data_IF_200676284570
#
_entry.id   IF_200676284570
#
_cell.length_a   1.000
_cell.length_b   1.000
_cell.length_c   1.000
_cell.angle_alpha   90.00
_cell.angle_beta   90.00
_cell.angle_gamma   90.00
#
_symmetry.space_group_name_H-M   'P 1'
#
loop_
_entity.id
_entity.type
_entity.pdbx_description
1 polymer ?
#
# COMPACT_ATOMS: atom_id res chain seq x y z
N UNK A 1 2.13 -13.37 -3.08
CA UNK A 1 3.43 -14.28 -2.82
C UNK A 1 3.83 -15.12 -4.64
N UNK A 2 4.94 -14.93 -4.91
CA UNK A 2 5.40 -15.19 -5.86
C UNK A 2 6.19 -16.35 -5.85
N UNK A 3 6.17 -17.23 -6.59
CA UNK A 3 6.69 -18.91 -7.15
C UNK A 3 7.95 -18.71 -8.00
N UNK A 4 9.22 -18.84 -7.68
CA UNK A 4 10.54 -19.32 -8.75
C UNK A 4 10.61 -20.09 -9.03
N UNK A 5 10.55 -21.06 -10.51
CA UNK A 5 10.61 -22.30 -10.79
C UNK A 5 12.69 -22.29 -11.31
N UNK A 6 13.09 -22.55 -10.60
CA UNK A 6 14.75 -23.07 -11.46
C UNK A 6 15.06 -24.52 -11.60
N UNK A 7 15.67 -24.72 -12.68
CA UNK A 7 16.35 -25.53 -13.25
C UNK A 7 17.41 -25.76 -12.82
N UNK A 8 18.07 -27.37 -11.86
CA UNK A 8 19.23 -26.66 -11.27
C UNK A 8 20.98 -27.08 -12.41
N UNK A 9 20.43 -27.32 -13.76
CA UNK A 9 21.50 -26.99 -14.68
C UNK A 9 21.69 -25.46 -15.37
N UNK A 10 20.66 -24.87 -14.66
CA UNK A 10 21.10 -23.51 -15.48
C UNK A 10 21.12 -22.40 -14.00
N UNK A 11 21.47 -21.57 -14.23
CA UNK A 11 21.64 -20.37 -12.70
C UNK A 11 20.67 -19.39 -13.50
N UNK A 12 19.45 -19.56 -13.93
CA UNK A 12 18.14 -18.88 -14.72
C UNK A 12 17.46 -19.27 -14.25
N UNK A 13 16.41 -18.05 -13.77
CA UNK A 13 14.76 -18.77 -13.57
C UNK A 13 14.53 -18.72 -14.98
N UNK A 14 13.56 -19.87 -15.14
CA UNK A 14 13.38 -19.92 -16.53
C UNK A 14 11.43 -19.80 -16.70
N UNK A 15 10.99 -19.20 -15.33
CA UNK A 15 9.17 -20.02 -14.91
C UNK A 15 9.27 -18.63 -13.81
N UNK A 16 8.30 -17.91 -13.97
CA UNK A 16 8.07 -17.42 -13.06
C UNK A 16 6.10 -17.23 -12.53
N UNK A 17 5.70 -17.39 -11.54
CA UNK A 17 4.10 -17.87 -11.26
C UNK A 17 3.82 -16.47 -9.98
N UNK A 18 2.58 -15.90 -10.35
CA UNK A 18 1.91 -15.64 -9.19
C UNK A 18 0.96 -16.39 -8.68
N UNK A 19 0.85 -16.99 -7.45
CA UNK A 19 0.18 -17.99 -6.74
C UNK A 19 -1.35 -17.52 -6.82
N UNK A 20 -1.66 -15.92 -6.71
CA UNK A 20 -2.58 -15.73 -6.46
C UNK A 20 -3.80 -15.34 -7.63
N UNK A 21 -2.51 -15.93 -9.16
CA UNK A 21 -3.68 -15.34 -9.76
C UNK A 21 -3.55 -16.95 -10.76
N UNK A 22 -3.79 -17.63 -9.78
CA UNK A 22 -3.91 -19.00 -9.95
C UNK A 22 -4.48 -19.75 -9.32
N UNK A 23 -5.57 -20.67 -10.09
CA UNK A 23 -6.64 -21.84 -9.22
C UNK A 23 -6.35 -22.71 -8.42
N UNK A 24 -6.46 -23.37 -7.56
CA UNK A 24 -5.69 -24.83 -6.41
C UNK A 24 -5.27 -25.45 -7.73
N UNK A 25 -6.54 -26.29 -8.95
CA UNK A 25 -6.31 -27.13 -9.73
C UNK A 25 -4.96 -26.71 -10.75
N UNK A 26 -4.87 -25.31 -11.13
CA UNK A 26 -3.87 -25.00 -12.42
C UNK A 26 -2.42 -25.48 -11.57
N UNK A 27 -2.79 -25.10 -9.81
CA UNK A 27 -1.32 -25.01 -8.76
C UNK A 27 -0.77 -26.86 -9.22
N UNK A 28 -1.53 -27.03 -8.96
CA UNK A 28 -1.17 -28.74 -8.59
C UNK A 28 -1.14 -29.68 -10.14
N UNK A 29 -1.59 -29.28 -11.46
CA UNK A 29 -1.56 -29.70 -12.88
C UNK A 29 -0.23 -29.24 -12.89
N UNK A 30 0.53 -28.06 -12.56
CA UNK A 30 2.03 -27.53 -12.60
C UNK A 30 2.61 -28.51 -12.28
N UNK A 31 1.98 -28.58 -10.81
CA UNK A 31 3.27 -29.40 -9.90
C UNK A 31 3.42 -30.80 -10.60
N UNK A 32 2.32 -31.89 -10.80
CA UNK A 32 2.52 -33.20 -11.70
C UNK A 32 3.38 -32.69 -12.59
N UNK A 33 2.89 -31.80 -13.73
CA UNK A 33 3.88 -31.85 -14.68
C UNK A 33 5.67 -31.47 -14.85
N UNK A 34 5.54 -30.52 -13.65
CA UNK A 34 7.29 -30.46 -13.14
C UNK A 34 7.28 -32.11 -12.32
N UNK A 35 7.04 -32.69 -12.14
CA UNK A 35 7.28 -33.64 -11.07
C UNK A 35 7.34 -35.13 -12.53
N UNK A 36 6.54 -34.52 -13.58
CA UNK A 36 7.14 -35.81 -14.94
C UNK A 36 8.47 -35.50 -15.55
N UNK A 37 9.14 -34.34 -15.47
CA UNK A 37 10.04 -33.94 -16.06
C UNK A 37 11.43 -34.63 -15.57
N UNK A 38 12.28 -34.86 -16.12
CA UNK A 38 13.57 -35.44 -15.76
C UNK A 38 14.53 -34.94 -15.24
N UNK A 39 14.66 -33.46 -15.36
CA UNK A 39 15.38 -32.49 -14.20
C UNK A 39 15.18 -32.26 -13.28
N UNK A 40 16.18 -32.56 -11.83
CA UNK A 40 15.35 -31.57 -10.95
C UNK A 40 14.90 -30.14 -10.87
N UNK A 41 14.01 -29.74 -9.78
CA UNK A 41 13.35 -28.85 -10.34
C UNK A 41 14.24 -28.16 -8.57
N UNK A 42 14.21 -27.00 -8.64
CA UNK A 42 14.26 -26.10 -7.19
C UNK A 42 12.89 -24.95 -7.56
N UNK A 43 11.86 -25.26 -6.03
CA UNK A 43 10.72 -24.85 -6.55
C UNK A 43 11.43 -23.69 -5.30
N UNK A 44 11.52 -22.29 -5.49
CA UNK A 44 12.13 -21.22 -4.44
C UNK A 44 10.76 -20.53 -4.07
N UNK A 45 9.98 -20.21 -3.23
CA UNK A 45 9.70 -19.02 -2.84
C UNK A 45 10.35 -17.80 -2.50
N UNK A 46 10.20 -16.57 -3.31
CA UNK A 46 10.33 -15.98 -2.66
C UNK A 46 9.56 -14.59 -2.04
N UNK A 47 9.69 -14.04 -1.37
CA UNK A 47 8.88 -13.07 -0.22
C UNK A 47 8.56 -12.63 -1.22
N UNK A 48 7.00 -12.09 -0.99
CA UNK A 48 6.22 -10.88 -1.80
C UNK A 48 7.27 -9.70 -1.99
N UNK A 49 7.30 -9.32 -3.08
CA UNK A 49 7.39 -8.17 -3.54
C UNK A 49 6.27 -7.01 -2.99
N UNK A 50 5.71 -7.43 -2.40
CA UNK A 50 4.82 -6.01 -1.46
C UNK A 50 6.07 -6.03 -0.03
N UNK A 51 6.46 -4.81 -0.50
CA UNK A 51 7.20 -4.47 0.49
C UNK A 51 6.44 -4.67 2.30
N UNK A 52 7.56 -5.00 3.57
CA UNK A 52 6.88 -4.82 4.60
C UNK A 52 6.17 -3.90 5.45
N UNK A 53 5.98 -2.72 4.18
CA UNK A 53 5.22 -1.42 4.42
C UNK A 53 3.91 -1.90 4.42
N UNK A 54 3.51 -3.08 4.09
CA UNK A 54 2.03 -3.38 4.09
C UNK A 54 1.75 -4.46 4.72
N UNK A 55 2.56 -4.65 5.83
CA UNK A 55 2.19 -5.18 7.57
C UNK A 55 1.58 -4.19 8.23
N UNK A 56 1.36 -3.09 8.87
CA UNK A 56 0.54 -2.37 8.96
C UNK A 56 -1.10 -2.33 8.35
N UNK A 57 -1.51 -2.64 9.82
CA UNK A 57 -3.23 -3.27 9.40
C UNK A 57 -3.88 -1.95 9.31
N UNK A 58 -4.71 -1.66 8.43
CA UNK A 58 -5.53 -0.36 8.20
C UNK A 58 -6.25 0.04 8.81
N UNK A 59 -6.15 -0.43 9.89
CA UNK A 59 -7.08 0.52 11.21
C UNK A 59 -6.15 1.21 12.01
N UNK A 60 -4.13 1.14 11.59
CA UNK A 60 -3.57 1.62 12.48
C UNK A 60 -3.07 2.81 11.95
N UNK A 61 -3.37 3.07 10.34
CA UNK A 61 -2.93 4.03 9.41
C UNK A 61 -3.95 5.13 9.57
N UNK A 62 -3.37 6.44 9.37
CA UNK A 62 -4.24 7.91 10.20
C UNK A 62 -4.06 8.77 8.16
N UNK A 63 -5.74 8.41 7.84
CA UNK A 63 -5.75 9.22 7.15
C UNK A 63 -5.52 11.03 7.40
N UNK A 64 -5.73 11.83 5.95
CA UNK A 64 -5.35 12.93 6.46
C UNK A 64 -6.77 13.84 7.25
N UNK A 65 -7.90 13.31 6.81
CA UNK A 65 -9.03 14.05 7.78
C UNK A 65 -8.51 13.95 9.62
N UNK A 66 -8.46 12.83 9.56
CA UNK A 66 -8.44 12.52 10.84
C UNK A 66 -6.78 12.86 11.36
N UNK A 67 -5.86 13.07 11.13
CA UNK A 67 -4.78 13.64 11.38
C UNK A 67 -5.42 15.29 11.46
N UNK A 68 -5.98 16.05 10.71
CA UNK A 68 -6.12 17.30 10.97
C UNK A 68 -7.40 17.61 11.83
N UNK A 69 -7.93 16.86 12.14
CA UNK A 69 -9.12 16.31 13.42
C UNK A 69 -8.24 16.40 14.71
N UNK A 70 -7.20 15.46 15.16
CA UNK A 70 -6.73 14.97 15.79
C UNK A 70 -5.67 16.31 16.12
N UNK A 71 -5.12 17.11 15.43
CA UNK A 71 -4.03 18.50 15.77
C UNK A 71 -5.24 19.33 16.02
N UNK A 72 -6.65 19.14 15.70
CA UNK A 72 -7.16 20.29 15.72
C UNK A 72 -6.96 21.77 14.25
N UNK A 73 -6.73 21.30 13.43
CA UNK A 73 -6.73 21.96 12.09
C UNK A 73 -7.64 22.17 11.41
N UNK A 74 -8.11 23.58 10.88
CA UNK A 74 -8.99 23.72 10.10
C UNK A 74 -9.09 24.30 8.82
N UNK A 75 -9.29 23.62 7.90
CA UNK A 75 -9.45 24.09 6.50
C UNK A 75 -10.74 24.01 5.72
N UNK A 76 -10.49 24.95 4.82
CA UNK A 76 -11.90 24.92 3.82
C UNK A 76 -11.59 24.51 3.19
N UNK A 77 -12.88 24.26 2.33
CA UNK A 77 -13.22 22.89 1.32
C UNK A 77 -12.74 22.84 0.06
N UNK A 78 -12.82 23.98 -0.12
CA UNK A 78 -11.71 24.17 -1.67
C UNK A 78 -10.15 24.08 -1.03
N UNK A 79 -9.48 24.79 0.13
CA UNK A 79 -8.35 24.04 0.57
C UNK A 79 -8.06 23.01 0.80
N UNK A 80 -9.18 21.87 1.09
CA UNK A 80 -8.99 20.56 1.49
C UNK A 80 -8.72 19.83 0.35
N UNK A 81 -9.23 19.80 -0.46
CA UNK A 81 -9.41 19.52 -1.73
C UNK A 81 -8.04 19.53 -2.71
N UNK A 82 -7.30 20.69 -2.40
CA UNK A 82 -5.85 21.31 -2.83
C UNK A 82 -4.95 20.37 -1.99
N UNK A 83 -4.88 20.61 -0.83
CA UNK A 83 -4.08 19.88 0.12
C UNK A 83 -3.90 18.42 -0.13
N UNK A 84 -5.31 17.63 -0.33
CA UNK A 84 -5.67 16.21 -0.86
C UNK A 84 -4.78 16.04 -1.50
N UNK A 85 -4.64 16.82 -2.71
CA UNK A 85 -3.97 16.64 -3.96
C UNK A 85 -2.29 16.71 -3.69
N UNK A 86 -2.02 17.80 -3.40
CA UNK A 86 -0.58 17.90 -2.82
C UNK A 86 0.31 17.10 -1.93
N UNK A 87 -0.71 16.57 -0.90
CA UNK A 87 0.06 15.49 0.12
C UNK A 87 0.47 14.25 -0.56
N UNK A 88 -0.65 14.01 -1.57
CA UNK A 88 -0.19 12.94 -2.60
C UNK A 88 0.71 13.06 -3.45
N UNK A 89 0.96 13.78 -3.91
CA UNK A 89 2.24 14.02 -5.00
C UNK A 89 3.15 14.38 -4.45
N UNK A 90 3.54 15.14 -3.65
CA UNK A 90 4.61 15.38 -2.28
C UNK A 90 5.16 13.55 -1.95
N UNK A 91 4.23 12.75 -1.21
CA UNK A 91 4.42 11.48 -1.29
C UNK A 91 4.57 10.76 -1.75
N UNK A 92 4.52 10.87 -3.26
CA UNK A 92 4.90 10.00 -4.37
C UNK A 92 6.04 10.76 -4.95
N UNK A 93 6.50 11.60 -4.59
CA UNK A 93 7.90 12.97 -4.69
C UNK A 93 8.87 12.01 -4.23
N UNK A 94 8.79 11.62 -2.54
CA UNK A 94 9.52 11.35 -1.68
C UNK A 94 9.81 9.49 -1.57
N UNK A 95 8.52 8.68 -1.72
CA UNK A 95 8.65 7.54 -1.51
C UNK A 95 8.63 6.67 -2.91
N UNK A 96 8.30 7.19 -4.52
CA UNK A 96 8.06 6.31 -5.35
C UNK A 96 6.88 5.78 -5.31
N UNK A 97 6.37 5.87 -4.92
CA UNK A 97 4.74 5.04 -4.68
C UNK A 97 3.56 5.82 -4.25
N UNK A 98 2.35 5.63 -4.98
CA UNK A 98 1.51 6.04 -4.22
C UNK A 98 0.99 5.41 -2.90
N UNK A 99 -0.01 6.48 -1.79
CA UNK A 99 -0.30 6.22 -0.61
C UNK A 99 -0.99 5.01 -0.77
N UNK A 100 -1.55 4.10 0.37
CA UNK A 100 -2.31 3.53 0.59
C UNK A 100 -4.24 3.80 0.60
N UNK A 101 -4.66 3.27 -0.72
CA UNK A 101 -6.36 3.86 0.08
C UNK A 101 -7.01 2.98 0.70
N UNK A 102 -7.44 3.78 2.15
CA UNK A 102 -8.53 2.66 2.94
C UNK A 102 -9.25 3.29 2.81
N UNK A 103 -10.73 2.28 3.40
CA UNK A 103 -12.05 2.69 3.52
C UNK A 103 -12.51 2.88 5.09
N UNK A 104 -12.99 4.14 5.55
CA UNK A 104 -13.81 4.09 6.99
C UNK A 104 -15.15 4.59 6.74
N UNK A 105 -15.44 4.40 8.16
CA UNK A 105 -16.84 4.41 8.48
C UNK A 105 -16.67 5.89 9.10
N UNK A 106 -17.30 6.55 8.44
CA UNK A 106 -17.19 7.80 9.27
C UNK A 106 -18.39 8.18 10.47
N UNK A 107 -18.18 8.90 11.40
CA UNK A 107 -18.54 9.08 13.13
C UNK A 107 -20.51 8.65 12.87
N UNK A 108 -20.73 8.87 11.17
CA UNK A 108 -22.36 8.87 11.17
C UNK A 108 -22.64 7.68 10.77
N UNK A 109 -21.62 6.65 10.35
CA UNK A 109 -21.99 5.01 10.11
C UNK A 109 -21.75 5.25 8.49
N UNK A 110 -21.58 6.31 8.02
CA UNK A 110 -21.20 6.87 6.72
C UNK A 110 -19.92 6.05 5.96
N UNK A 111 -19.99 5.68 4.89
CA UNK A 111 -18.84 4.94 4.22
C UNK A 111 -18.39 6.39 3.26
N UNK A 112 -17.15 6.90 3.98
CA UNK A 112 -16.12 8.07 3.35
C UNK A 112 -15.47 7.35 1.98
N UNK A 113 -15.52 7.84 1.01
CA UNK A 113 -14.57 7.06 -0.29
C UNK A 113 -13.40 6.81 0.02
N UNK A 114 -12.79 5.90 0.09
CA UNK A 114 -11.30 5.21 -0.39
C UNK A 114 -10.54 6.81 0.12
N UNK A 115 -10.11 7.09 1.05
CA UNK A 115 -9.21 8.05 1.60
C UNK A 115 -7.88 7.38 1.37
N UNK A 116 -6.81 8.10 0.96
CA UNK A 116 -5.53 7.91 1.37
C UNK A 116 -5.17 8.31 3.06
N UNK A 117 -4.14 7.25 3.15
CA UNK A 117 -3.76 6.85 4.40
C UNK A 117 -2.35 7.04 4.74
N UNK A 118 -1.59 7.07 5.79
CA UNK A 118 0.09 7.42 5.82
C UNK A 118 0.00 6.76 7.31
N UNK A 119 1.16 6.26 7.64
CA UNK A 119 1.69 5.68 8.73
C UNK A 119 2.31 7.06 9.54
N UNK A 120 2.22 6.73 10.71
CA UNK A 120 2.77 7.75 11.94
C UNK A 120 4.47 8.42 10.80
N UNK A 121 5.18 7.38 10.87
CA UNK A 121 6.37 8.38 10.19
C UNK A 121 6.33 9.16 8.84
N UNK A 122 5.00 8.70 8.19
CA UNK A 122 4.98 9.27 6.90
C UNK A 122 3.98 10.51 7.33
N UNK A 123 3.66 11.31 8.24
CA UNK A 123 2.34 12.49 8.52
C UNK A 123 3.38 13.81 8.46
N UNK A 124 4.86 13.40 8.53
CA UNK A 124 5.73 14.70 8.18
C UNK A 124 5.60 15.42 6.43
N UNK A 125 4.97 14.44 6.10
CA UNK A 125 4.34 15.34 4.37
C UNK A 125 3.10 15.83 4.29
N UNK A 126 1.88 15.76 5.45
CA UNK A 126 0.98 16.54 5.70
C UNK A 126 1.41 17.76 6.34
N UNK A 127 2.16 18.01 7.35
CA UNK A 127 3.13 19.10 7.84
C UNK A 127 3.79 20.13 6.78
N UNK A 128 4.30 19.72 6.11
CA UNK A 128 5.41 19.90 5.18
C UNK A 128 3.90 20.57 4.30
N UNK A 129 3.28 20.11 3.97
CA UNK A 129 2.08 20.66 2.18
C UNK A 129 1.53 21.25 3.45
N UNK A 130 0.89 21.36 4.78
CA UNK A 130 -0.13 22.19 5.63
C UNK A 130 0.65 23.61 5.32
N UNK A 131 1.96 24.34 5.40
CA UNK A 131 2.52 24.96 4.91
C UNK A 131 1.97 25.92 3.90
N UNK A 132 1.90 25.13 3.18
CA UNK A 132 1.48 25.80 1.46
C UNK A 132 0.12 26.55 1.29
N UNK A 133 -0.81 25.80 2.24
CA UNK A 133 -2.30 26.16 2.21
C UNK A 133 -2.69 27.08 3.53
N UNK A 134 -3.52 27.98 3.64
CA UNK A 134 -4.50 29.08 4.37
C UNK A 134 -5.04 27.56 5.22
N UNK A 135 -4.90 27.87 6.55
CA UNK A 135 -4.94 26.49 7.85
C UNK A 135 -5.05 27.67 9.16
N UNK A 136 -6.42 27.30 9.89
CA UNK A 136 -5.98 27.32 11.53
C UNK A 136 -6.02 26.37 12.31
N UNK A 137 -4.89 26.59 13.40
CA UNK A 137 -4.93 25.58 13.87
C UNK A 137 -5.61 26.45 15.40
N UNK A 138 -6.37 25.61 15.90
CA UNK A 138 -6.90 26.14 17.01
C UNK A 138 -6.20 25.35 18.12
N UNK A 139 -5.86 25.72 19.08
CA UNK A 139 -5.27 25.80 20.73
C UNK A 139 -6.04 24.76 21.46
N UNK A 140 -6.15 23.74 21.74
CA UNK A 140 -6.65 22.14 22.08
C UNK A 140 -7.10 22.68 23.45
N UNK A 141 -8.52 23.04 23.80
CA UNK A 141 -9.05 23.09 24.95
C UNK A 141 -8.94 22.21 26.26
#
# INVERSE_FOLDING_TARGET
MQVYLNIPSSTEVNELFLLENLTKKQIIDRLEDLLKKEHVFVLAVADSVFNDADKEEARDLVTLNEYLDKENIVVSKGDFHLLAVRVVKKFVELYGIKPRRVNRKGPNGDFKNKSYAYTDKQLRVIDEVLETVPHVRNPRK
#
